data_IF_426970385286
#
_entry.id   IF_426970385286
#
_cell.length_a   1.000
_cell.length_b   1.000
_cell.length_c   1.000
_cell.angle_alpha   90.00
_cell.angle_beta   90.00
_cell.angle_gamma   90.00
#
_symmetry.space_group_name_H-M   'P 1'
#
loop_
_entity.id
_entity.type
_entity.pdbx_description
1 polymer ?
#
# COMPACT_ATOMS: atom_id res chain seq x y z
N UNK A 1 -9.43 -2.08 -6.23
CA UNK A 1 -8.83 -1.54 -5.29
C UNK A 1 -7.17 -1.18 -5.32
N UNK A 2 -6.61 -0.27 -4.66
CA UNK A 2 -5.60 -0.04 -4.27
C UNK A 2 -4.80 -1.06 -3.35
N UNK A 3 -4.11 -1.52 -3.62
CA UNK A 3 -3.45 -2.03 -2.65
C UNK A 3 -2.05 -1.90 -1.85
N UNK A 4 -2.37 -1.92 -0.79
CA UNK A 4 -1.09 -1.40 0.26
C UNK A 4 -0.60 -2.21 1.41
N UNK A 5 0.42 -2.65 1.40
CA UNK A 5 1.31 -3.25 1.89
C UNK A 5 2.14 -2.60 2.94
N UNK A 6 1.90 -2.60 4.42
CA UNK A 6 3.06 -2.03 5.41
C UNK A 6 2.72 -3.41 6.50
N UNK A 7 3.82 -3.04 7.54
CA UNK A 7 3.88 -3.27 9.03
C UNK A 7 3.07 -2.68 9.64
N UNK A 8 2.70 -3.61 10.60
CA UNK A 8 1.16 -3.58 11.42
C UNK A 8 1.52 -2.44 12.46
N UNK A 9 2.83 -2.08 12.58
CA UNK A 9 3.65 -1.43 13.63
C UNK A 9 3.98 0.09 13.51
N UNK A 10 3.59 0.20 12.16
CA UNK A 10 3.95 1.65 11.27
C UNK A 10 3.13 2.67 11.44
N UNK A 11 3.32 4.29 11.81
CA UNK A 11 2.14 5.03 11.88
C UNK A 11 1.21 5.09 10.54
N UNK A 12 1.52 4.39 9.62
CA UNK A 12 0.54 4.70 8.68
C UNK A 12 -0.50 3.55 8.30
N UNK A 13 -0.12 2.18 9.49
CA UNK A 13 -1.02 1.49 9.45
C UNK A 13 -2.03 1.95 10.25
N UNK A 14 -1.77 2.35 11.80
CA UNK A 14 -2.20 2.91 13.00
C UNK A 14 -3.25 4.18 11.95
N UNK A 15 -2.67 4.73 11.20
CA UNK A 15 -3.42 5.59 10.91
C UNK A 15 -4.38 5.53 9.74
N UNK A 16 -4.52 4.08 8.88
CA UNK A 16 -5.32 3.47 8.10
C UNK A 16 -6.59 3.14 9.13
N UNK A 17 -6.08 3.03 9.89
CA UNK A 17 -6.90 1.69 10.83
C UNK A 17 -7.76 2.94 11.94
N UNK A 18 -7.13 3.99 12.14
CA UNK A 18 -7.57 5.32 12.77
C UNK A 18 -8.83 5.98 11.97
N UNK A 19 -8.64 6.28 10.64
CA UNK A 19 -9.22 6.75 9.57
C UNK A 19 -8.90 6.08 8.26
N UNK A 20 -10.18 5.62 8.01
CA UNK A 20 -9.79 5.02 6.70
C UNK A 20 -10.15 5.62 5.43
N UNK A 21 -9.98 7.33 5.52
CA UNK A 21 -9.77 8.26 4.32
C UNK A 21 -8.57 8.12 4.28
N UNK A 22 -8.22 7.98 2.75
CA UNK A 22 -6.97 7.96 1.95
C UNK A 22 -6.61 8.07 0.83
N UNK A 23 -5.61 8.95 0.54
CA UNK A 23 -5.28 9.65 -0.74
C UNK A 23 -3.80 9.11 -1.10
N UNK A 24 -4.30 8.16 -2.37
CA UNK A 24 -2.47 7.64 -3.20
C UNK A 24 -2.07 9.18 -4.12
N UNK A 25 -1.26 9.38 -3.95
CA UNK A 25 -0.59 10.19 -5.23
C UNK A 25 0.25 9.16 -5.82
N UNK A 26 0.71 9.27 -7.09
CA UNK A 26 1.78 8.69 -7.58
C UNK A 26 2.52 9.69 -8.60
N UNK A 27 3.13 10.01 -8.49
CA UNK A 27 4.33 10.63 -8.92
C UNK A 27 5.18 10.34 -10.23
N UNK A 28 5.09 11.20 -11.39
CA UNK A 28 6.01 10.70 -12.23
C UNK A 28 7.40 11.19 -12.13
N UNK A 29 8.74 10.43 -11.68
CA UNK A 29 10.16 10.71 -11.27
C UNK A 29 10.51 11.73 -12.51
N UNK A 30 10.44 11.74 -13.50
CA UNK A 30 11.06 12.50 -14.59
C UNK A 30 10.05 13.45 -15.22
N UNK A 31 9.00 14.17 -14.98
CA UNK A 31 8.30 15.08 -14.98
C UNK A 31 7.17 15.01 -13.90
N UNK A 32 7.44 16.14 -12.76
CA UNK A 32 6.72 16.08 -11.98
C UNK A 32 5.34 17.06 -11.91
N UNK A 33 5.27 17.31 -12.96
CA UNK A 33 3.94 17.74 -13.66
C UNK A 33 2.64 16.59 -13.87
N UNK A 34 3.20 15.58 -14.33
CA UNK A 34 2.64 14.54 -14.74
C UNK A 34 2.98 13.58 -13.52
N UNK A 35 1.21 13.51 -13.03
CA UNK A 35 0.82 12.78 -11.78
C UNK A 35 -0.42 12.03 -11.35
N UNK A 36 -0.75 11.41 -10.95
CA UNK A 36 -1.91 10.67 -10.90
C UNK A 36 -2.34 10.62 -9.26
N UNK A 37 -3.68 11.37 -9.00
CA UNK A 37 -4.13 11.18 -7.63
C UNK A 37 -5.64 10.22 -7.44
N UNK A 38 -5.49 9.03 -6.38
CA UNK A 38 -6.90 8.58 -6.03
C UNK A 38 -7.00 8.59 -4.68
N UNK A 39 -8.41 9.64 -4.70
CA UNK A 39 -9.06 9.41 -2.99
C UNK A 39 -9.92 8.64 -2.68
N UNK A 40 -9.78 7.64 -1.70
CA UNK A 40 -10.65 6.13 -1.61
C UNK A 40 -10.78 6.27 0.24
N UNK A 41 -11.58 4.81 -0.15
CA UNK A 41 -11.43 4.78 1.67
C UNK A 41 -10.39 2.88 1.84
N UNK A 42 -10.37 3.01 2.65
CA UNK A 42 -9.83 1.52 3.08
C UNK A 42 -11.40 1.14 3.50
N UNK A 43 -11.29 -0.08 3.22
CA UNK A 43 -12.70 -1.04 3.25
C UNK A 43 -12.08 -2.28 3.60
N UNK A 44 -11.08 -2.86 3.77
CA UNK A 44 -10.49 -4.13 4.08
C UNK A 44 -9.00 -4.01 4.88
N UNK A 45 -8.92 -4.42 5.48
CA UNK A 45 -7.16 -5.33 5.82
C UNK A 45 -6.82 -7.00 5.95
N UNK A 46 -6.57 -7.28 5.52
CA UNK A 46 -5.59 -8.56 5.98
C UNK A 46 -3.83 -8.89 6.33
N UNK A 47 -4.26 -9.68 7.95
CA UNK A 47 -2.95 -10.11 8.27
C UNK A 47 -2.36 -11.44 7.68
N UNK A 48 -0.77 -11.99 8.34
CA UNK A 48 -0.57 -13.11 8.21
C UNK A 48 -0.49 -13.32 6.52
N UNK A 49 -0.74 -14.51 6.10
CA UNK A 49 0.17 -15.37 4.87
C UNK A 49 -0.05 -14.58 3.55
N UNK A 50 -1.44 -14.21 3.57
CA UNK A 50 -1.85 -13.37 2.12
C UNK A 50 -0.82 -12.17 1.81
N UNK A 51 -1.37 -11.47 3.54
CA UNK A 51 0.15 -10.31 3.07
C UNK A 51 1.34 -10.39 3.33
N UNK A 52 1.70 -11.66 3.27
CA UNK A 52 3.11 -11.67 3.68
C UNK A 52 3.55 -12.16 1.74
N UNK A 53 2.58 -12.90 1.06
CA UNK A 53 2.59 -13.67 -0.28
C UNK A 53 2.35 -12.24 -1.35
N UNK A 54 1.55 -11.56 -0.65
CA UNK A 54 1.84 -9.95 -1.29
C UNK A 54 2.91 -9.50 -1.29
N UNK A 55 3.46 -9.39 -0.29
CA UNK A 55 5.08 -8.07 -0.08
C UNK A 55 6.12 -9.09 -0.89
N UNK A 56 6.11 -10.50 -0.48
CA UNK A 56 7.53 -10.82 -1.58
C UNK A 56 6.72 -11.29 -3.12
N UNK A 57 5.46 -11.03 -3.61
CA UNK A 57 4.91 -10.92 -5.35
C UNK A 57 5.50 -9.72 -5.37
N UNK A 58 5.57 -7.86 -4.50
CA UNK A 58 5.94 -7.13 -4.77
C UNK A 58 7.76 -6.73 -5.06
N UNK A 59 8.10 -7.75 -3.78
CA UNK A 59 9.86 -7.77 -3.69
C UNK A 59 10.03 -8.20 -5.13
N UNK A 60 9.51 -9.16 -5.65
CA UNK A 60 10.36 -9.74 -6.81
C UNK A 60 9.65 -8.92 -8.35
N UNK A 61 8.38 -8.00 -7.95
CA UNK A 61 8.43 -6.85 -9.15
C UNK A 61 9.46 -6.11 -9.08
N UNK A 62 9.69 -5.43 -7.63
CA UNK A 62 10.52 -4.04 -7.63
C UNK A 62 12.08 -4.07 -7.51
N UNK A 63 12.23 -5.16 -6.82
CA UNK A 63 13.64 -5.34 -6.59
C UNK A 63 14.39 -6.70 -7.14
N UNK A 64 13.46 -7.50 -7.30
CA UNK A 64 14.50 -8.91 -8.43
C UNK A 64 14.61 -9.88 -7.71
N UNK A 65 14.01 -9.96 -6.22
CA UNK A 65 14.16 -11.22 -5.08
C UNK A 65 13.35 -11.02 -4.49
N UNK A 66 13.18 -12.61 -3.67
CA UNK A 66 12.06 -12.25 -2.26
C UNK A 66 12.51 -11.71 -1.53
N UNK A 67 11.18 -11.16 -1.00
CA UNK A 67 11.92 -10.13 0.02
C UNK A 67 11.79 -11.08 1.95
N UNK A 68 13.05 -10.15 1.99
CA UNK A 68 13.59 -10.50 3.76
C UNK A 68 13.03 -9.98 4.42
N UNK A 69 12.05 -10.93 4.98
CA UNK A 69 11.51 -11.18 6.52
C UNK A 69 12.32 -10.25 7.83
N UNK A 70 12.35 -9.72 8.33
CA UNK A 70 12.90 -9.16 9.46
C UNK A 70 12.14 -10.37 10.85
N UNK A 71 12.34 -10.59 11.92
CA UNK A 71 12.44 -10.96 12.77
C UNK A 71 10.94 -10.60 13.49
N UNK A 72 10.71 -9.15 13.28
CA UNK A 72 9.02 -8.72 14.21
C UNK A 72 8.53 -8.03 12.92
N UNK A 73 8.62 -8.57 12.03
CA UNK A 73 7.93 -8.77 10.70
C UNK A 73 6.46 -9.03 10.15
N UNK A 74 5.72 -7.89 10.45
CA UNK A 74 4.50 -8.33 10.85
C UNK A 74 3.35 -7.87 9.43
N UNK A 75 3.17 -8.30 8.42
CA UNK A 75 2.60 -8.16 7.32
C UNK A 75 0.93 -7.49 7.35
N UNK A 76 0.98 -6.66 7.22
CA UNK A 76 -0.84 -5.99 7.06
C UNK A 76 -0.84 -5.69 5.39
N UNK A 77 -2.10 -6.24 4.68
CA UNK A 77 -2.43 -5.98 3.28
C UNK A 77 -3.61 -4.89 3.56
N UNK A 78 -3.50 -3.60 3.24
CA UNK A 78 -5.06 -2.44 3.24
C UNK A 78 -5.24 -2.82 1.85
N UNK A 79 -6.77 -2.60 1.76
CA UNK A 79 -7.97 -2.54 0.68
C UNK A 79 -8.53 -1.30 0.32
N UNK A 80 -8.14 -0.30 -0.14
CA UNK A 80 -8.39 0.97 -0.69
C UNK A 80 -9.69 1.03 -2.17
N UNK A 81 -10.48 1.39 -1.83
CA UNK A 81 -12.10 0.98 -2.83
C UNK A 81 -11.37 3.00 -2.96
N UNK A 82 -11.50 2.90 -4.60
CA UNK A 82 -11.35 3.89 -5.22
C UNK A 82 -12.88 4.83 -5.01
N UNK A 83 -12.55 6.08 -4.78
CA UNK A 83 -13.69 7.32 -4.67
C UNK A 83 -13.57 8.14 -6.15
N UNK A 84 -12.33 8.95 -5.89
CA UNK A 84 -12.00 9.59 -7.34
C UNK A 84 -10.47 9.63 -7.66
N UNK A 85 -10.63 9.52 -8.95
CA UNK A 85 -9.42 9.39 -9.31
C UNK A 85 -9.15 10.78 -9.93
N UNK A 86 -7.95 10.96 -10.62
CA UNK A 86 -7.62 12.23 -11.04
C UNK A 86 -6.03 11.98 -11.96
N UNK A 87 -6.11 12.03 -13.19
CA UNK A 87 -4.55 12.33 -13.62
C UNK A 87 -4.36 13.36 -14.45
N UNK A 88 -3.05 14.46 -14.51
CA UNK A 88 -2.62 15.21 -15.08
C UNK A 88 -1.24 15.31 -15.63
#
# INVERSE_FOLDING_TARGET
>A
HILINTDIDRAKAKAMDADPRVTVAIWDAENPYRYAEVRGRVVGSVAGQEAADHINKLAGKYVGGPYTFGPTDTRVLYRIEPIRQRMM
#
